data_IF_855808492889
#
_entry.id   IF_855808492889
#
_cell.length_a   1.000
_cell.length_b   1.000
_cell.length_c   1.000
_cell.angle_alpha   90.00
_cell.angle_beta   90.00
_cell.angle_gamma   90.00
#
_symmetry.space_group_name_H-M   'P 1'
#
loop_
_entity.id
_entity.type
_entity.pdbx_description
1 polymer ?
#
# COMPACT_ATOMS: atom_id res chain seq x y z
N UNK A 1 14.24 -20.41 17.47
CA UNK A 1 14.33 -20.89 17.99
C UNK A 1 13.34 -22.87 17.53
N UNK A 2 12.01 -22.79 17.95
CA UNK A 2 11.70 -24.23 17.76
C UNK A 2 11.26 -24.47 16.06
N UNK A 3 11.21 -23.53 15.23
CA UNK A 3 11.29 -23.48 13.83
C UNK A 3 12.55 -23.83 13.22
N UNK A 4 13.18 -23.47 13.77
CA UNK A 4 14.90 -23.90 13.30
C UNK A 4 15.02 -25.24 14.01
N UNK A 5 14.63 -25.61 15.08
CA UNK A 5 15.09 -27.04 15.24
C UNK A 5 14.52 -28.25 14.41
N UNK A 6 13.08 -27.84 14.12
CA UNK A 6 12.52 -28.83 13.71
C UNK A 6 13.38 -29.15 12.21
N UNK A 7 13.69 -27.64 11.25
CA UNK A 7 14.44 -28.00 10.12
C UNK A 7 15.52 -28.64 10.40
N UNK A 8 16.54 -28.68 11.59
CA UNK A 8 17.55 -29.27 12.06
C UNK A 8 17.25 -30.70 11.93
N UNK A 9 16.02 -31.00 12.85
CA UNK A 9 15.89 -32.69 12.25
C UNK A 9 15.16 -32.99 11.08
N UNK A 10 14.67 -32.06 10.26
CA UNK A 10 14.53 -32.52 8.63
C UNK A 10 15.50 -32.31 7.62
N UNK A 11 16.66 -32.28 8.51
CA UNK A 11 17.64 -32.24 7.32
C UNK A 11 18.10 -33.32 7.01
N UNK A 12 18.83 -34.09 5.62
CA UNK A 12 19.02 -35.28 4.85
C UNK A 12 20.28 -36.02 5.53
N UNK A 13 21.47 -34.72 6.05
CA UNK A 13 22.37 -35.64 6.50
C UNK A 13 23.21 -35.34 7.72
N UNK A 14 23.49 -35.81 8.66
CA UNK A 14 23.98 -35.48 9.98
C UNK A 14 24.82 -34.17 10.07
N UNK A 15 25.70 -33.84 9.01
CA UNK A 15 26.58 -32.86 8.41
C UNK A 15 25.64 -31.56 8.66
N UNK A 16 24.93 -31.77 7.50
CA UNK A 16 23.69 -30.39 7.52
C UNK A 16 23.02 -29.89 8.93
N UNK A 17 22.55 -31.19 9.82
CA UNK A 17 22.25 -31.24 10.85
C UNK A 17 22.62 -30.47 12.04
N UNK A 18 23.99 -31.24 12.03
CA UNK A 18 25.45 -30.50 12.95
C UNK A 18 25.45 -29.27 12.87
N UNK A 19 25.08 -28.47 11.49
CA UNK A 19 25.63 -27.03 11.06
C UNK A 19 24.60 -26.14 11.65
N UNK A 20 22.92 -26.95 11.10
CA UNK A 20 22.34 -26.20 12.09
C UNK A 20 22.17 -25.69 12.68
N UNK A 21 22.10 -27.03 14.03
CA UNK A 21 22.19 -27.10 15.47
C UNK A 21 23.37 -25.83 15.57
N UNK A 22 24.68 -26.13 15.04
CA UNK A 22 26.01 -25.36 15.40
C UNK A 22 25.37 -23.58 15.27
N UNK A 23 24.55 -23.14 14.28
CA UNK A 23 24.27 -21.91 13.71
C UNK A 23 23.04 -21.14 14.60
N UNK A 24 22.06 -22.18 14.81
CA UNK A 24 21.10 -22.03 16.09
C UNK A 24 21.52 -21.58 17.47
N UNK A 25 22.80 -22.73 18.22
CA UNK A 25 23.41 -22.08 19.26
C UNK A 25 24.19 -21.16 18.91
N UNK A 26 25.12 -20.36 18.15
CA UNK A 26 25.84 -19.62 18.06
C UNK A 26 24.72 -18.20 17.99
N UNK A 27 23.30 -17.93 17.51
CA UNK A 27 22.87 -17.10 17.15
C UNK A 27 22.21 -16.85 18.74
N UNK A 28 22.28 -17.51 19.28
CA UNK A 28 21.74 -17.49 21.18
C UNK A 28 23.13 -17.18 22.05
N UNK A 29 24.34 -17.24 21.12
CA UNK A 29 25.45 -16.97 21.93
C UNK A 29 25.68 -15.26 22.84
N UNK A 30 25.25 -15.45 23.83
CA UNK A 30 25.50 -13.58 24.17
C UNK A 30 26.89 -13.35 24.16
N UNK A 31 27.73 -14.33 23.93
CA UNK A 31 29.52 -13.98 23.64
C UNK A 31 29.73 -13.22 22.04
N UNK A 32 29.05 -13.63 21.48
CA UNK A 32 28.92 -13.42 19.88
C UNK A 32 27.90 -12.35 19.58
N UNK A 33 26.36 -12.25 20.16
CA UNK A 33 25.74 -11.49 19.57
C UNK A 33 24.79 -10.70 20.98
N UNK A 34 24.61 -9.38 20.65
CA UNK A 34 23.23 -9.06 21.25
C UNK A 34 22.37 -9.92 21.83
N UNK A 35 21.77 -10.04 22.69
CA UNK A 35 20.11 -10.50 22.84
C UNK A 35 19.48 -10.36 21.85
N UNK A 36 19.00 -9.07 20.92
CA UNK A 36 17.96 -9.22 20.31
C UNK A 36 18.41 -9.86 18.41
N UNK A 37 19.89 -10.42 18.41
CA UNK A 37 20.37 -11.09 16.95
C UNK A 37 19.35 -11.93 16.29
N UNK A 38 20.06 -12.94 17.83
CA UNK A 38 18.62 -14.34 17.16
C UNK A 38 17.26 -13.82 16.98
N UNK A 39 16.98 -12.99 17.51
CA UNK A 39 15.20 -12.75 16.99
C UNK A 39 15.02 -11.74 15.86
N UNK A 40 15.88 -11.04 15.76
CA UNK A 40 15.56 -10.35 14.17
C UNK A 40 16.16 -11.35 13.28
N UNK A 41 17.13 -11.70 13.49
CA UNK A 41 17.47 -12.95 12.31
C UNK A 41 16.10 -13.90 12.16
N UNK A 42 15.99 -14.40 13.06
CA UNK A 42 14.26 -15.39 12.88
C UNK A 42 13.05 -15.03 12.16
N UNK A 43 12.99 -13.36 12.32
CA UNK A 43 11.90 -12.74 12.10
C UNK A 43 12.23 -12.37 10.37
N UNK A 44 13.34 -11.95 10.27
CA UNK A 44 13.76 -11.64 8.41
C UNK A 44 13.87 -12.87 8.21
N UNK A 45 14.44 -14.23 8.41
CA UNK A 45 14.13 -14.93 7.97
C UNK A 45 12.49 -15.88 7.51
N UNK A 46 11.53 -15.73 8.66
CA UNK A 46 10.76 -16.04 8.72
C UNK A 46 9.39 -15.64 8.48
N UNK A 47 9.37 -13.93 8.56
CA UNK A 47 8.35 -13.62 8.97
C UNK A 47 7.91 -12.25 8.16
N UNK A 48 9.33 -11.56 7.40
CA UNK A 48 9.03 -10.34 6.60
C UNK A 48 9.58 -10.95 5.02
N UNK A 49 8.88 -10.04 4.55
CA UNK A 49 8.54 -10.34 3.21
C UNK A 49 8.54 -8.79 2.87
N UNK A 50 8.65 -8.27 1.61
CA UNK A 50 9.01 -6.86 1.10
C UNK A 50 9.07 -7.10 -0.19
N UNK A 51 7.86 -6.04 -0.92
CA UNK A 51 7.95 -5.87 -2.16
C UNK A 51 7.47 -4.68 -2.52
N UNK A 52 8.36 -3.89 -3.37
CA UNK A 52 8.38 -2.67 -4.33
C UNK A 52 8.44 -2.42 -5.72
N UNK A 53 8.02 -1.52 -6.25
CA UNK A 53 7.80 -1.67 -7.91
C UNK A 53 9.11 -0.86 -8.25
N UNK A 54 10.33 -0.20 -7.21
CA UNK A 54 11.54 0.14 -7.45
C UNK A 54 12.70 -0.90 -7.13
N UNK A 55 13.49 -1.27 -8.07
CA UNK A 55 14.91 -1.89 -7.29
C UNK A 55 15.54 -1.74 -6.96
N UNK A 56 15.79 -0.21 -7.15
CA UNK A 56 16.95 0.38 -5.93
C UNK A 56 15.78 0.77 -4.48
N UNK A 57 14.78 0.66 -4.13
CA UNK A 57 14.03 0.72 -2.82
C UNK A 57 14.03 -0.91 -2.11
N UNK A 58 14.28 -1.84 -2.91
CA UNK A 58 14.32 -3.33 -2.59
C UNK A 58 15.99 -3.58 -2.32
N UNK A 59 17.11 -2.66 -2.80
CA UNK A 59 18.24 -2.87 -2.60
C UNK A 59 18.88 -2.04 -0.87
N UNK A 60 17.98 -0.97 -0.89
CA UNK A 60 18.10 0.07 0.24
C UNK A 60 17.49 -0.86 1.45
N UNK A 61 16.62 -1.69 0.95
CA UNK A 61 15.81 -2.54 1.92
C UNK A 61 16.80 -3.83 2.48
N UNK A 62 17.41 -4.24 1.88
CA UNK A 62 18.52 -5.55 2.24
C UNK A 62 19.28 -4.74 3.10
N UNK A 63 20.01 -3.43 1.95
CA UNK A 63 21.05 -3.22 2.69
C UNK A 63 20.67 -2.68 4.81
N UNK A 64 19.45 -2.37 4.85
CA UNK A 64 19.15 -1.76 5.87
C UNK A 64 18.75 -3.16 7.23
N UNK A 65 17.96 -3.80 6.21
CA UNK A 65 18.26 -5.36 7.29
C UNK A 65 19.42 -5.80 7.57
N UNK A 66 20.45 -5.76 6.54
CA UNK A 66 21.40 -5.99 6.78
C UNK A 66 22.32 -5.23 8.14
N UNK A 67 22.56 -4.33 8.16
CA UNK A 67 22.91 -3.09 9.29
C UNK A 67 21.86 -3.17 10.50
N UNK A 68 20.92 -3.71 10.54
CA UNK A 68 20.22 -4.06 11.68
C UNK A 68 21.06 -5.25 12.68
N UNK A 69 21.08 -6.20 11.77
CA UNK A 69 21.77 -7.30 12.10
C UNK A 69 23.43 -7.44 12.44
N UNK A 70 23.89 -6.48 11.85
CA UNK A 70 25.12 -6.75 12.05
C UNK A 70 25.55 -5.96 13.78
N UNK A 71 24.71 -4.70 13.74
CA UNK A 71 25.32 -3.81 15.05
C UNK A 71 24.72 -5.02 16.30
N UNK A 72 23.62 -6.10 15.99
CA UNK A 72 23.49 -6.82 16.72
C UNK A 72 24.71 -7.69 17.24
N UNK A 73 26.20 -8.09 16.32
CA UNK A 73 26.76 -8.74 16.30
C UNK A 73 27.69 -8.13 17.19
N UNK A 74 28.75 -8.95 17.84
CA UNK A 74 30.08 -8.25 18.79
C UNK A 74 31.05 -9.11 18.02
N UNK A 75 31.93 -7.92 17.46
CA UNK A 75 33.18 -8.01 16.95
C UNK A 75 34.28 -8.51 17.71
N UNK A 76 35.22 -8.94 16.83
CA UNK A 76 36.77 -9.55 17.66
C UNK A 76 37.49 -8.95 17.10
N UNK A 77 39.03 -9.17 17.17
CA UNK A 77 40.39 -8.09 16.90
C UNK A 77 40.71 -9.47 15.75
N UNK A 78 40.15 -10.21 15.25
CA UNK A 78 40.12 -11.87 14.58
C UNK A 78 39.88 -11.31 12.74
N UNK A 79 40.81 -10.58 11.73
CA UNK A 79 40.49 -10.72 10.22
C UNK A 79 40.29 -11.80 9.63
N UNK A 80 40.68 -12.92 9.92
CA UNK A 80 40.45 -13.90 9.13
C UNK A 80 39.45 -14.91 9.36
N UNK A 81 38.72 -14.43 10.93
CA UNK A 81 37.28 -15.13 11.06
C UNK A 81 35.87 -13.62 10.76
N UNK A 82 36.73 -12.80 9.72
CA UNK A 82 35.93 -11.60 9.04
C UNK A 82 35.49 -10.49 10.80
N UNK A 83 36.24 -10.50 11.49
CA UNK A 83 36.08 -9.86 12.83
C UNK A 83 35.32 -10.60 13.58
N UNK A 84 34.68 -11.77 13.42
CA UNK A 84 33.22 -12.83 14.25
C UNK A 84 31.87 -12.37 13.50
N UNK A 85 32.14 -11.53 12.33
CA UNK A 85 30.65 -10.74 11.80
C UNK A 85 30.55 -12.28 10.37
N UNK A 86 29.26 -12.53 11.30
CA UNK A 86 28.59 -14.06 9.92
C UNK A 86 28.11 -13.13 8.93
N UNK A 87 28.00 -13.74 7.76
CA UNK A 87 27.49 -13.52 6.57
C UNK A 87 26.03 -13.04 6.22
N UNK A 88 25.64 -12.70 5.70
CA UNK A 88 24.04 -12.08 5.59
C UNK A 88 23.58 -13.52 4.67
N UNK A 89 21.96 -13.20 5.51
CA UNK A 89 21.23 -14.08 4.75
C UNK A 89 20.94 -13.53 3.19
N UNK A 90 20.45 -14.81 2.54
CA UNK A 90 20.44 -14.32 1.02
C UNK A 90 19.03 -13.57 1.15
N UNK A 91 18.92 -12.29 1.52
CA UNK A 91 17.81 -11.57 1.35
C UNK A 91 16.82 -11.72 0.00
N UNK A 92 17.34 -11.84 -1.15
CA UNK A 92 16.61 -12.33 -2.33
C UNK A 92 15.27 -13.01 -2.40
N UNK A 93 15.37 -14.03 -1.42
CA UNK A 93 14.37 -14.80 -1.55
C UNK A 93 13.25 -14.40 -0.78
N UNK A 94 13.41 -13.23 -0.06
CA UNK A 94 12.55 -12.41 0.81
C UNK A 94 11.60 -10.80 0.13
N UNK A 95 13.03 -10.38 -0.43
CA UNK A 95 12.11 -9.27 -0.93
C UNK A 95 12.35 -8.83 -2.40
N UNK A 96 11.31 -8.46 -3.16
CA UNK A 96 11.53 -8.85 -4.42
C UNK A 96 10.85 -7.49 -5.30
N UNK A 97 11.10 -6.96 -6.22
CA UNK A 97 10.65 -5.81 -7.06
C UNK A 97 9.90 -6.44 -8.07
N UNK A 98 8.40 -5.92 -7.56
CA UNK A 98 7.34 -6.24 -8.19
C UNK A 98 6.42 -4.99 -8.45
N UNK A 99 5.67 -5.11 -9.50
CA UNK A 99 4.12 -4.41 -9.41
C UNK A 99 3.01 -5.29 -8.57
N UNK A 100 3.08 -4.87 -7.28
CA UNK A 100 2.17 -5.58 -6.49
C UNK A 100 0.65 -5.36 -6.85
N UNK A 101 0.17 -4.30 -7.39
CA UNK A 101 -1.25 -4.20 -7.87
C UNK A 101 -1.84 -5.12 -8.74
N UNK A 102 -0.61 -5.82 -9.57
CA UNK A 102 -0.83 -6.81 -10.89
C UNK A 102 -0.65 -8.40 -10.12
N UNK A 103 -1.33 -8.80 -10.23
CA UNK A 103 -1.44 -10.66 -9.99
C UNK A 103 -1.18 -11.36 -11.12
N UNK A 104 -1.27 -12.68 -10.79
CA UNK A 104 -0.97 -13.33 -12.09
C UNK A 104 -2.65 -13.85 -11.90
N UNK A 105 -3.03 -14.00 -13.34
CA UNK A 105 -4.33 -13.66 -13.23
C UNK A 105 -4.40 -15.13 -13.42
N UNK A 106 -4.69 -15.91 -12.92
CA UNK A 106 -5.74 -17.22 -12.78
C UNK A 106 -7.03 -17.06 -12.70
N UNK A 107 -7.53 -17.65 -13.91
CA UNK A 107 -9.15 -17.51 -13.54
C UNK A 107 -9.25 -18.80 -12.92
N UNK A 108 -8.64 -19.95 -12.74
CA UNK A 108 -8.76 -21.29 -12.33
C UNK A 108 -7.54 -21.65 -11.25
N UNK A 109 -7.90 -21.42 -9.71
CA UNK A 109 -6.43 -21.92 -8.67
C UNK A 109 -6.85 -23.14 -8.95
N UNK A 110 -7.68 -23.89 -9.47
CA UNK A 110 -7.88 -25.41 -9.19
C UNK A 110 -6.60 -26.10 -10.39
N UNK A 111 -5.67 -24.94 -10.75
CA UNK A 111 -5.07 -25.53 -11.72
C UNK A 111 -3.52 -25.94 -11.47
N UNK A 112 -2.87 -25.85 -10.33
CA UNK A 112 -2.04 -26.08 -9.34
C UNK A 112 -2.17 -27.41 -9.06
N UNK A 113 -2.97 -28.58 -9.02
CA UNK A 113 -3.45 -29.49 -8.44
C UNK A 113 -2.91 -30.89 -8.85
N UNK A 114 -1.82 -30.92 -9.97
CA UNK A 114 -1.50 -32.03 -10.29
C UNK A 114 -0.32 -32.47 -9.00
N UNK A 115 0.08 -34.15 -8.79
CA UNK A 115 1.10 -34.40 -8.13
C UNK A 115 1.96 -34.16 -8.30
N UNK A 116 2.78 -33.70 -9.51
CA UNK A 116 3.51 -33.24 -10.13
C UNK A 116 3.88 -32.00 -9.78
N UNK A 117 2.88 -30.82 -9.72
CA UNK A 117 3.35 -29.60 -9.94
C UNK A 117 3.34 -29.33 -8.11
N UNK A 118 2.80 -29.90 -7.55
CA UNK A 118 2.83 -29.88 -5.84
C UNK A 118 4.01 -30.35 -5.76
N UNK A 119 5.11 -31.51 -6.33
CA UNK A 119 6.34 -31.57 -6.07
C UNK A 119 7.01 -30.54 -6.27
N UNK A 120 6.93 -30.23 -7.74
CA UNK A 120 7.96 -28.84 -8.02
C UNK A 120 8.00 -28.08 -7.26
N UNK A 121 6.83 -27.19 -6.52
CA UNK A 121 6.68 -26.34 -5.56
C UNK A 121 6.81 -26.62 -4.13
N UNK A 122 6.89 -27.38 -4.00
CA UNK A 122 7.27 -28.18 -2.49
C UNK A 122 9.19 -28.37 -2.24
N UNK A 123 9.86 -28.68 -3.59
CA UNK A 123 11.14 -28.32 -3.70
C UNK A 123 11.76 -26.80 -4.25
N UNK A 124 10.99 -26.10 -4.57
CA UNK A 124 10.48 -24.65 -4.70
C UNK A 124 10.72 -24.34 -3.30
N UNK A 125 10.07 -24.22 -2.53
CA UNK A 125 10.21 -24.01 -0.78
C UNK A 125 11.44 -24.24 -0.69
N UNK A 126 11.31 -25.91 -0.42
CA UNK A 126 13.05 -26.31 -0.03
C UNK A 126 14.40 -25.38 -0.37
N UNK A 127 14.22 -25.50 -1.62
CA UNK A 127 15.32 -24.45 -2.44
C UNK A 127 15.26 -22.97 -1.89
N UNK A 128 13.80 -22.48 -1.64
CA UNK A 128 14.42 -21.05 -1.03
C UNK A 128 14.47 -20.84 0.14
N UNK A 129 14.16 -21.83 1.06
CA UNK A 129 14.66 -21.87 2.53
C UNK A 129 16.38 -22.51 3.03
N UNK A 130 16.68 -23.37 1.89
CA UNK A 130 18.18 -23.51 2.13
C UNK A 130 19.27 -22.39 1.42
N UNK A 131 18.63 -21.64 -0.15
CA UNK A 131 19.09 -20.39 -0.44
C UNK A 131 19.23 -19.54 0.94
N UNK A 132 18.40 -19.23 1.84
CA UNK A 132 18.15 -17.77 2.54
C UNK A 132 19.37 -18.51 3.48
N UNK A 133 19.75 -19.55 3.56
CA UNK A 133 20.92 -19.96 4.79
C UNK A 133 22.52 -20.62 4.54
N UNK A 134 22.46 -20.55 2.70
CA UNK A 134 23.45 -20.62 2.06
C UNK A 134 24.92 -19.56 2.69
N UNK A 135 26.07 -20.27 3.51
CA UNK A 135 27.04 -19.33 3.49
C UNK A 135 27.83 -19.34 2.38
N UNK A 136 28.30 -20.31 1.87
CA UNK A 136 29.18 -20.40 0.73
C UNK A 136 28.54 -20.09 -0.61
N UNK A 137 29.85 -19.32 -1.56
CA UNK A 137 29.70 -19.04 -2.66
C UNK A 137 28.96 -20.62 -3.72
N UNK A 138 29.71 -21.51 -3.33
CA UNK A 138 29.48 -22.55 -3.84
C UNK A 138 27.79 -23.16 -3.72
N UNK A 139 27.15 -23.33 -2.41
CA UNK A 139 26.14 -23.33 -1.89
C UNK A 139 25.22 -22.50 -2.31
N UNK A 140 25.52 -21.07 -2.30
CA UNK A 140 24.33 -20.30 -3.17
C UNK A 140 24.18 -20.85 -4.74
N UNK A 141 25.33 -21.02 -5.31
CA UNK A 141 25.55 -21.17 -6.71
C UNK A 141 24.37 -22.15 -6.90
N UNK A 142 25.05 -23.09 -6.64
CA UNK A 142 23.55 -24.84 -6.52
C UNK A 142 22.40 -24.10 -6.34
N UNK A 143 22.02 -23.93 -4.97
CA UNK A 143 20.61 -23.60 -4.90
C UNK A 143 19.77 -22.51 -5.72
N UNK A 144 21.00 -21.67 -6.33
CA UNK A 144 20.29 -21.07 -7.48
C UNK A 144 19.80 -21.23 -8.95
N UNK A 145 21.16 -21.89 -9.35
CA UNK A 145 20.80 -23.15 -9.94
C UNK A 145 19.77 -24.19 -10.26
N UNK A 146 19.04 -24.57 -8.94
CA UNK A 146 18.20 -25.40 -8.64
C UNK A 146 16.94 -24.75 -8.61
N UNK A 147 16.95 -23.76 -8.39
CA UNK A 147 15.53 -22.79 -8.35
C UNK A 147 15.36 -22.21 -9.65
N UNK A 148 15.92 -22.10 -10.44
CA UNK A 148 16.18 -21.50 -11.70
C UNK A 148 15.68 -23.06 -12.96
N UNK A 149 16.12 -24.01 -12.66
CA UNK A 149 15.55 -25.42 -13.16
C UNK A 149 14.34 -25.63 -12.96
N UNK A 150 13.94 -25.81 -11.34
CA UNK A 150 12.55 -25.99 -11.25
C UNK A 150 11.58 -25.20 -11.28
N UNK A 151 11.67 -23.68 -11.57
CA UNK A 151 10.79 -22.74 -12.19
C UNK A 151 10.79 -23.04 -14.01
N UNK A 152 11.63 -23.45 -14.64
CA UNK A 152 11.35 -23.66 -15.90
C UNK A 152 10.46 -24.85 -16.11
N UNK A 153 10.64 -26.05 -15.10
CA UNK A 153 10.14 -27.08 -15.10
C UNK A 153 8.67 -26.64 -14.50
N UNK A 154 8.40 -25.96 -13.64
CA UNK A 154 7.05 -25.68 -13.51
C UNK A 154 6.52 -24.92 -14.81
N UNK A 155 6.99 -23.78 -15.29
CA UNK A 155 6.89 -23.16 -16.78
C UNK A 155 5.98 -24.37 -17.77
N UNK A 156 6.89 -24.96 -17.82
CA UNK A 156 7.22 -26.43 -19.00
C UNK A 156 6.06 -27.22 -18.12
N UNK A 157 5.20 -27.97 -17.48
CA UNK A 157 4.18 -28.27 -16.83
C UNK A 157 2.89 -27.46 -16.87
N UNK A 158 3.00 -26.48 -16.92
CA UNK A 158 1.78 -25.50 -16.82
C UNK A 158 1.71 -25.14 -18.35
N UNK A 159 2.73 -25.33 -18.97
CA UNK A 159 2.25 -24.95 -20.30
C UNK A 159 1.78 -26.32 -21.21
N UNK A 160 2.20 -27.88 -20.94
CA UNK A 160 1.93 -28.85 -21.40
C UNK A 160 0.52 -28.81 -20.68
N UNK A 161 -0.39 -28.34 -19.68
CA UNK A 161 -2.04 -28.50 -19.22
C UNK A 161 -2.47 -27.55 -19.64
N UNK A 162 -1.94 -26.29 -20.62
CA UNK A 162 -2.80 -24.90 -21.36
C UNK A 162 -3.18 -24.34 -19.77
N UNK A 163 -2.78 -24.40 -18.96
CA UNK A 163 -3.23 -23.73 -17.62
C UNK A 163 -3.08 -22.44 -17.10
N UNK A 164 -2.21 -21.82 -18.36
CA UNK A 164 -1.57 -20.47 -17.81
C UNK A 164 -1.77 -19.82 -20.18
N UNK A 165 -2.30 -18.38 -20.25
CA UNK A 165 -2.05 -18.15 -20.99
C UNK A 165 -0.81 -17.77 -21.64
N UNK A 166 -0.60 -17.66 -22.98
CA UNK A 166 1.16 -17.34 -23.47
C UNK A 166 1.68 -16.22 -22.90
N UNK A 167 1.05 -15.15 -22.71
CA UNK A 167 1.56 -14.10 -22.00
C UNK A 167 1.67 -14.40 -20.46
N UNK A 168 1.00 -14.80 -19.36
CA UNK A 168 1.59 -14.81 -18.13
C UNK A 168 2.49 -16.21 -18.47
N UNK A 169 2.55 -16.98 -19.21
CA UNK A 169 3.81 -17.87 -19.35
C UNK A 169 5.39 -17.34 -19.79
N UNK A 170 5.35 -16.51 -20.81
CA UNK A 170 6.24 -15.35 -20.52
C UNK A 170 6.97 -14.60 -19.46
N UNK A 171 5.81 -14.17 -18.50
CA UNK A 171 5.73 -13.30 -17.56
C UNK A 171 6.56 -14.28 -16.03
N UNK A 172 6.07 -15.52 -16.36
CA UNK A 172 6.65 -16.20 -15.54
C UNK A 172 8.13 -17.16 -16.18
N UNK A 173 8.47 -17.13 -16.49
CA UNK A 173 9.24 -17.71 -17.45
C UNK A 173 10.56 -16.41 -17.39
N UNK A 174 10.23 -15.52 -17.56
CA UNK A 174 11.30 -14.40 -17.39
C UNK A 174 11.84 -13.57 -16.53
N UNK A 175 11.04 -13.99 -15.42
CA UNK A 175 11.27 -13.44 -13.60
C UNK A 175 12.10 -14.26 -13.29
N UNK A 176 13.59 -13.89 -12.86
CA UNK A 176 14.63 -14.04 -11.81
C UNK A 176 15.11 -13.68 -10.65
N UNK A 177 14.47 -14.21 -9.87
CA UNK A 177 14.96 -13.38 -8.44
C UNK A 177 16.14 -12.48 -8.09
N UNK A 178 17.02 -13.30 -8.80
CA UNK A 178 18.84 -12.75 -8.86
C UNK A 178 19.09 -11.47 -9.38
N UNK A 179 17.60 -10.98 -10.82
CA UNK A 179 18.38 -9.87 -11.07
C UNK A 179 17.76 -9.08 -10.49
N UNK A 180 18.57 -8.26 -9.72
CA UNK A 180 18.41 -7.44 -8.66
C UNK A 180 17.67 -5.85 -9.60
N UNK A 181 18.45 -5.84 -10.84
CA UNK A 181 18.03 -4.44 -11.44
C UNK A 181 16.56 -4.48 -12.24
N UNK A 182 16.41 -5.59 -12.48
CA UNK A 182 14.45 -6.02 -13.05
C UNK A 182 13.46 -5.81 -11.99
N UNK A 183 12.20 -4.72 -12.19
CA UNK A 183 11.04 -5.16 -12.00
C UNK A 183 10.07 -6.56 -12.50
N UNK A 184 9.75 -6.84 -11.84
CA UNK A 184 8.27 -8.12 -12.88
C UNK A 184 7.36 -6.80 -12.62
N UNK A 185 6.70 -7.37 -13.86
CA UNK A 185 5.13 -6.39 -14.13
C UNK A 185 4.19 -7.18 -13.44
N UNK A 186 4.83 -7.98 -12.17
CA UNK A 186 3.33 -8.84 -11.50
C UNK A 186 3.58 -9.18 -10.58
N UNK A 187 2.98 -9.47 -9.06
CA UNK A 187 3.03 -10.30 -8.02
C UNK A 187 2.53 -11.17 -7.57
N UNK A 188 2.70 -12.25 -7.24
CA UNK A 188 2.37 -13.09 -6.90
C UNK A 188 3.18 -13.83 -5.69
N UNK A 189 2.65 -14.20 -4.75
CA UNK A 189 2.97 -14.41 -3.08
C UNK A 189 3.45 -16.11 -3.20
N UNK A 190 2.50 -16.48 -3.89
CA UNK A 190 3.01 -18.35 -4.15
C UNK A 190 4.19 -18.47 -4.82
N UNK A 191 4.08 -18.10 -5.98
CA UNK A 191 5.45 -18.03 -7.19
C UNK A 191 6.79 -17.41 -6.53
N UNK A 192 6.27 -16.21 -5.77
CA UNK A 192 8.08 -15.44 -5.56
C UNK A 192 8.16 -15.95 -4.36
N UNK A 193 7.27 -15.91 -3.03
CA UNK A 193 7.64 -16.19 -1.40
C UNK A 193 7.28 -17.56 -0.92
N UNK A 194 6.93 -17.94 -1.95
CA UNK A 194 6.28 -19.88 -1.32
C UNK A 194 4.59 -19.49 -0.27
N UNK A 195 4.55 -18.43 -0.24
CA UNK A 195 2.80 -18.31 0.64
C UNK A 195 1.97 -18.56 -0.50
N UNK A 196 0.83 -19.43 0.34
CA UNK A 196 -0.17 -19.94 -0.30
C UNK A 196 -1.19 -19.43 0.56
N UNK A 197 -1.47 -19.42 1.50
CA UNK A 197 -2.69 -18.75 2.58
C UNK A 197 -2.68 -17.31 2.76
N UNK A 198 -1.77 -16.36 2.35
CA UNK A 198 -1.67 -15.04 2.34
C UNK A 198 -0.87 -14.30 3.50
N UNK A 199 -0.96 -13.68 4.16
CA UNK A 199 -0.11 -13.12 5.10
C UNK A 199 -0.91 -12.55 6.92
N UNK A 200 -0.13 -12.30 7.56
CA UNK A 200 -1.21 -12.34 8.69
C UNK A 200 -1.47 -10.73 9.12
N UNK A 201 -0.07 -10.05 8.67
CA UNK A 201 0.08 -9.04 8.21
C UNK A 201 0.20 -8.16 7.08
N UNK A 202 -0.17 -6.97 6.81
CA UNK A 202 0.27 -6.06 5.54
C UNK A 202 0.39 -4.82 5.88
N UNK A 203 1.33 -4.11 5.74
CA UNK A 203 1.97 -2.90 6.78
C UNK A 203 2.26 -1.69 5.42
N UNK A 204 1.86 -0.93 4.72
CA UNK A 204 2.73 -0.33 3.57
C UNK A 204 2.52 1.31 3.83
N UNK A 205 3.30 1.98 3.03
CA UNK A 205 2.52 3.68 2.44
C UNK A 205 3.05 3.47 1.00
N UNK A 206 1.36 3.17 0.77
CA UNK A 206 1.66 3.44 -1.03
C UNK A 206 1.60 4.89 -1.93
N UNK A 207 2.02 5.15 -2.75
CA UNK A 207 1.93 6.45 -3.22
C UNK A 207 1.07 6.83 -3.28
N UNK A 208 0.81 8.34 -3.30
CA UNK A 208 -0.49 8.95 -3.34
C UNK A 208 -0.39 9.51 -5.01
N UNK A 209 -0.95 9.17 -5.76
CA UNK A 209 -0.69 9.38 -6.98
C UNK A 209 -2.24 9.39 -7.77
N UNK A 210 -2.93 10.15 -8.84
CA UNK A 210 -4.17 10.11 -9.20
C UNK A 210 -4.13 9.60 -10.24
N UNK A 211 -5.08 8.68 -10.53
CA UNK A 211 -5.02 7.59 -11.86
C UNK A 211 -5.32 8.68 -13.19
N UNK A 212 -5.69 9.59 -13.24
CA UNK A 212 -5.58 10.39 -14.23
C UNK A 212 -4.44 11.22 -14.29
N UNK A 213 -3.25 11.21 -13.49
CA UNK A 213 -2.14 11.64 -13.51
C UNK A 213 -1.62 10.89 -15.06
N UNK A 214 -0.41 11.78 -16.00
CA UNK A 214 0.60 11.05 -16.86
C UNK A 214 -0.65 10.64 -17.98
N UNK A 215 -1.25 11.74 -18.44
CA UNK A 215 -2.26 11.45 -19.31
C UNK A 215 -3.25 10.07 -18.85
N UNK A 216 -3.43 9.96 -18.06
CA UNK A 216 -4.45 8.84 -17.52
C UNK A 216 -3.26 7.10 -18.10
N UNK A 217 -2.29 6.91 -18.02
CA UNK A 217 -1.43 6.07 -17.93
C UNK A 217 -2.10 4.72 -16.94
N UNK A 218 -1.52 5.34 -15.61
CA UNK A 218 -2.18 4.59 -14.87
C UNK A 218 -3.52 4.02 -14.42
N UNK A 219 -4.11 5.08 -14.88
CA UNK A 219 -5.72 4.65 -15.47
C UNK A 219 -6.04 3.62 -15.59
N UNK A 220 -5.52 3.74 -17.49
CA UNK A 220 -5.21 2.52 -18.45
C UNK A 220 -4.79 1.11 -18.22
N UNK A 221 -3.83 1.28 -17.33
CA UNK A 221 -2.95 -0.29 -16.64
C UNK A 221 -4.50 -0.55 -15.75
N UNK A 222 -5.22 -0.20 -14.77
CA UNK A 222 -5.67 -0.76 -14.04
C UNK A 222 -7.23 -0.72 -14.42
N UNK A 223 -7.65 0.20 -15.32
CA UNK A 223 -9.48 -0.26 -15.04
C UNK A 223 -10.28 -1.18 -16.28
N UNK A 224 -9.40 -2.10 -16.02
CA UNK A 224 -9.94 -3.76 -16.34
C UNK A 224 -9.13 -4.55 -15.62
N UNK A 225 -8.70 -4.19 -14.45
CA UNK A 225 -7.72 -5.74 -13.62
C UNK A 225 -8.93 -5.88 -12.50
N UNK A 226 -10.26 -5.28 -12.49
CA UNK A 226 -11.20 -5.60 -11.59
C UNK A 226 -11.30 -5.45 -10.43
N UNK A 227 -10.64 -4.64 -10.00
CA UNK A 227 -11.06 -3.86 -8.94
C UNK A 227 -12.04 -3.22 -8.15
N UNK A 228 -12.64 -3.66 -7.57
CA UNK A 228 -14.22 -2.29 -6.74
C UNK A 228 -14.04 -1.56 -6.25
N UNK A 229 -12.52 -1.43 -5.66
CA UNK A 229 -12.28 -0.01 -5.72
C UNK A 229 -11.94 0.92 -6.26
N UNK A 230 -11.64 0.66 -7.69
CA UNK A 230 -11.73 1.42 -8.88
C UNK A 230 -12.77 2.15 -9.00
N UNK A 231 -11.66 4.16 -8.94
CA UNK A 231 -12.40 5.10 -9.75
C UNK A 231 -11.61 6.10 -10.40
N UNK A 232 -11.79 6.45 -11.91
CA UNK A 232 -11.05 6.81 -12.57
C UNK A 232 -10.39 8.00 -12.17
N UNK A 233 -10.95 8.82 -11.46
CA UNK A 233 -10.35 10.31 -10.61
C UNK A 233 -10.06 9.92 -9.78
N UNK A 234 -9.74 8.75 -9.29
CA UNK A 234 -9.30 8.36 -7.62
C UNK A 234 -7.52 8.18 -7.69
N UNK A 235 -6.86 8.08 -6.34
CA UNK A 235 -5.62 7.63 -6.36
C UNK A 235 -5.09 6.22 -6.06
N UNK A 236 -4.42 6.06 -6.47
CA UNK A 236 -3.83 4.47 -6.40
C UNK A 236 -3.84 3.39 -5.32
N UNK A 237 -3.77 4.75 -4.17
CA UNK A 237 -3.10 3.47 -3.19
C UNK A 237 -4.77 3.46 -2.49
N UNK A 238 -6.29 3.61 -3.54
CA UNK A 238 -7.21 2.51 -3.00
C UNK A 238 -7.63 1.67 -3.57
N UNK A 239 -6.44 1.17 -4.98
CA UNK A 239 -6.41 -0.41 -5.28
C UNK A 239 -5.44 -1.12 -4.63
N UNK A 240 -3.97 -0.08 -4.00
CA UNK A 240 -3.65 -1.19 -2.66
C UNK A 240 -4.12 -1.51 -1.07
N UNK A 241 -5.75 -0.62 -1.17
CA UNK A 241 -6.26 -1.25 0.41
C UNK A 241 -7.01 -2.12 -0.43
N UNK A 242 -7.23 -2.30 -1.39
CA UNK A 242 -8.21 -3.81 -1.94
C UNK A 242 -7.10 -4.97 -2.28
N UNK A 243 -5.97 -4.32 -2.87
CA UNK A 243 -4.68 -5.75 -3.37
C UNK A 243 -4.73 -6.13 -1.95
N UNK A 244 -4.24 -4.90 -0.83
CA UNK A 244 -3.48 -5.73 0.27
C UNK A 244 -4.59 -6.86 1.41
N UNK A 245 -5.88 -6.24 1.11
CA UNK A 245 -6.58 -7.39 1.32
C UNK A 245 -6.93 -8.81 0.77
N UNK A 246 -6.92 -8.75 -0.57
CA UNK A 246 -6.33 -10.42 -1.05
C UNK A 246 -5.60 -10.72 -0.69
N UNK A 247 -4.49 -9.82 -0.73
CA UNK A 247 -3.20 -10.73 0.02
C UNK A 247 -2.84 -11.24 1.64
N UNK A 248 -3.81 -11.13 2.44
CA UNK A 248 -4.55 -11.11 3.85
C UNK A 248 -5.23 -12.33 4.02
N UNK A 249 -5.00 -13.72 4.59
CA UNK A 249 -5.38 -14.34 5.29
C UNK A 249 -6.82 -13.65 6.28
N UNK A 250 -7.89 -14.91 6.22
CA UNK A 250 -8.78 -14.45 6.86
C UNK A 250 -8.94 -14.02 8.42
N UNK A 251 -9.18 -12.86 9.08
CA UNK A 251 -9.25 -12.60 10.33
C UNK A 251 -7.79 -11.73 10.79
N UNK A 252 -6.69 -11.80 9.31
CA UNK A 252 -5.47 -11.04 9.54
C UNK A 252 -5.61 -9.49 9.19
N UNK A 253 -4.86 -8.94 9.40
CA UNK A 253 -4.33 -7.66 9.91
C UNK A 253 -4.21 -6.64 8.39
N UNK A 254 -4.39 -4.97 7.73
CA UNK A 254 -3.82 -4.00 7.07
C UNK A 254 -3.39 -3.16 8.10
N UNK A 255 -2.15 -2.48 7.97
CA UNK A 255 -2.28 -1.22 8.00
C UNK A 255 -1.82 0.06 7.59
N UNK A 256 -1.80 0.53 6.75
CA UNK A 256 -1.35 1.75 5.91
C UNK A 256 -1.87 2.59 6.47
N UNK A 257 -0.59 3.76 5.97
CA UNK A 257 -1.09 5.20 5.96
C UNK A 257 -0.80 5.79 4.75
N UNK A 258 -2.31 6.41 4.47
CA UNK A 258 -2.41 7.06 2.99
C UNK A 258 -2.77 8.60 2.81
N UNK A 259 -3.30 9.24 1.88
CA UNK A 259 -3.90 10.16 2.10
C UNK A 259 -5.46 10.02 2.79
N UNK A 260 -5.61 11.06 3.59
CA UNK A 260 -7.02 10.99 3.71
C UNK A 260 -8.58 11.56 3.15
N UNK A 261 -8.18 11.90 1.86
CA UNK A 261 -8.90 12.70 1.08
C UNK A 261 -10.27 11.31 0.49
N UNK A 262 -9.83 10.44 0.35
CA UNK A 262 -10.68 9.09 0.24
C UNK A 262 -12.03 8.95 1.33
N UNK A 263 -12.05 9.73 2.55
CA UNK A 263 -13.03 9.54 3.27
C UNK A 263 -14.30 10.47 3.23
N UNK A 264 -13.85 11.81 2.88
CA UNK A 264 -15.04 12.41 1.76
C UNK A 264 -15.32 12.77 0.80
N UNK A 265 -13.93 12.47 -0.10
CA UNK A 265 -14.21 12.40 -1.89
C UNK A 265 -14.96 11.92 -2.30
N UNK A 266 -15.66 12.10 -3.71
CA UNK A 266 -16.89 11.64 -4.54
C UNK A 266 -15.72 10.38 -4.61
N UNK A 267 -14.46 10.19 -5.26
CA UNK A 267 -14.00 9.08 -5.99
C UNK A 267 -14.06 7.93 -4.74
N UNK A 268 -13.90 7.88 -2.93
CA UNK A 268 -13.88 7.12 -2.31
C UNK A 268 -14.83 6.47 -1.92
N UNK A 269 -15.89 6.96 -2.52
CA UNK A 269 -17.16 5.91 -2.48
C UNK A 269 -17.12 4.56 -2.50
N UNK A 270 -16.44 4.24 -3.49
CA UNK A 270 -16.20 2.83 -3.66
C UNK A 270 -15.36 2.32 -2.96
N UNK A 271 -14.29 2.97 -2.30
CA UNK A 271 -13.09 2.40 -1.44
C UNK A 271 -13.73 2.57 0.25
N UNK A 272 -14.53 3.66 0.48
CA UNK A 272 -15.39 3.32 1.84
C UNK A 272 -16.80 2.28 1.51
N UNK A 273 -17.52 1.88 0.50
CA UNK A 273 -18.28 0.93 0.38
C UNK A 273 -17.73 -0.25 0.31
N UNK A 274 -16.46 -0.76 0.06
CA UNK A 274 -15.44 -1.71 -0.15
C UNK A 274 -14.90 -2.12 1.52
N UNK A 275 -14.98 -0.90 2.13
CA UNK A 275 -14.26 -1.03 3.77
C UNK A 275 -15.98 -1.61 4.85
N UNK A 276 -16.66 -1.00 4.41
CA UNK A 276 -18.14 -1.30 5.18
C UNK A 276 -18.79 -2.44 5.04
N UNK A 277 -18.00 -2.86 3.66
CA UNK A 277 -18.72 -4.27 3.51
C UNK A 277 -17.76 -5.88 3.52
N UNK A 278 -16.34 -5.41 2.86
CA UNK A 278 -15.20 -6.35 3.37
C UNK A 278 -14.72 -6.39 4.32
N UNK A 279 -14.70 -5.09 4.91
CA UNK A 279 -13.23 -5.47 6.31
C UNK A 279 -13.73 -4.92 6.85
N UNK A 280 -13.11 -5.56 8.54
CA UNK A 280 -13.70 -4.92 9.95
C UNK A 280 -12.58 -3.28 10.49
N UNK A 281 -12.93 -2.64 10.17
CA UNK A 281 -11.99 -1.05 10.17
C UNK A 281 -12.02 -1.03 11.49
N UNK A 282 -10.92 -0.86 12.22
CA UNK A 282 -10.50 -1.12 13.51
C UNK A 282 -9.99 -0.16 14.45
N UNK A 283 -8.98 0.53 13.63
CA UNK A 283 -8.61 2.12 13.94
C UNK A 283 -8.81 3.01 12.75
N UNK A 284 -9.07 4.51 12.90
CA UNK A 284 -8.96 5.11 12.47
C UNK A 284 -7.76 6.63 12.84
N UNK A 285 -7.12 6.84 12.33
CA UNK A 285 -6.12 8.17 12.88
C UNK A 285 -6.24 8.88 11.65
N UNK A 286 -6.86 9.90 12.06
CA UNK A 286 -6.69 11.42 11.07
C UNK A 286 -5.92 12.25 11.27
N UNK A 287 -5.11 12.94 10.49
CA UNK A 287 -4.13 13.98 10.97
C UNK A 287 -4.35 15.09 11.06
N UNK A 288 -5.59 15.18 9.94
CA UNK A 288 -6.09 16.84 10.17
C UNK A 288 -5.40 17.64 9.39
N UNK A 289 -4.77 17.68 8.39
CA UNK A 289 -4.04 19.14 7.66
C UNK A 289 -3.08 19.06 8.69
N UNK A 290 -2.52 18.20 9.36
CA UNK A 290 -1.18 18.15 10.48
C UNK A 290 0.06 17.07 9.23
N UNK A 291 1.30 18.22 9.29
CA UNK A 291 2.00 17.51 8.14
C UNK A 291 3.05 16.20 9.00
N UNK A 292 2.36 15.05 8.12
CA UNK A 292 3.55 13.98 8.63
C UNK A 292 5.14 13.79 8.32
N UNK A 293 4.73 14.14 6.93
CA UNK A 293 6.11 13.92 5.95
C UNK A 293 6.31 15.24 5.93
N UNK A 294 7.76 15.93 6.07
CA UNK A 294 8.24 16.84 4.97
C UNK A 294 7.99 17.00 3.77
N UNK A 295 8.55 16.28 3.06
CA UNK A 295 8.19 16.53 1.77
C UNK A 295 6.81 16.49 1.06
N UNK A 296 5.71 15.63 1.92
CA UNK A 296 4.15 15.50 1.03
C UNK A 296 3.29 16.90 1.81
N UNK A 297 3.15 17.58 1.17
CA UNK A 297 1.55 18.67 1.13
C UNK A 297 0.54 17.71 1.51
N UNK A 298 0.20 16.71 1.60
CA UNK A 298 -0.85 15.72 1.65
C UNK A 298 -1.57 15.87 3.02
N UNK A 299 -2.93 16.28 3.26
CA UNK A 299 -3.46 15.76 4.81
C UNK A 299 -2.93 14.08 4.56
N UNK A 300 -3.18 13.48 5.97
CA UNK A 300 -2.55 11.91 6.05
C UNK A 300 -3.73 11.47 6.74
N UNK A 301 -3.99 10.23 6.94
CA UNK A 301 -4.51 9.33 7.93
C UNK A 301 -3.61 8.03 7.86
N UNK A 302 -4.14 7.09 8.93
CA UNK A 302 -3.80 5.83 9.28
C UNK A 302 -4.98 4.80 9.20
N UNK A 303 -5.18 3.87 8.66
CA UNK A 303 -6.34 3.17 8.88
C UNK A 303 -5.55 1.94 8.91
N UNK A 304 -6.19 0.86 10.13
CA UNK A 304 -5.87 -0.16 10.55
C UNK A 304 -7.05 -1.87 10.61
N UNK A 305 -7.20 -2.74 9.42
CA UNK A 305 -8.83 -2.85 9.48
C UNK A 305 -8.32 -4.79 9.69
N UNK A 306 -9.20 -5.48 9.92
CA UNK A 306 -8.76 -7.08 9.83
C UNK A 306 -10.08 -6.98 8.54
N UNK A 307 -9.60 -8.61 7.92
CA UNK A 307 -10.27 -9.22 6.85
C UNK A 307 -11.36 -10.21 7.49
N UNK A 308 -12.13 -9.74 7.99
CA UNK A 308 -13.40 -10.06 8.62
C UNK A 308 -14.78 -9.32 8.44
N UNK A 309 -15.75 -9.51 8.84
CA UNK A 309 -17.27 -8.77 8.76
C UNK A 309 -17.25 -7.44 9.64
N UNK A 310 -17.39 -6.77 9.39
CA UNK A 310 -17.07 -5.58 9.99
C UNK A 310 -18.16 -5.54 11.50
N UNK A 311 -17.60 -5.00 12.49
CA UNK A 311 -17.85 -4.77 13.52
C UNK A 311 -18.80 -3.69 14.03
N UNK A 312 -19.34 -2.86 13.02
CA UNK A 312 -19.47 -1.57 13.28
C UNK A 312 -19.10 -0.66 14.46
N UNK A 313 -17.67 -0.76 14.73
CA UNK A 313 -17.02 0.01 16.20
C UNK A 313 -15.54 -0.13 15.76
N UNK A 314 -15.06 1.21 15.10
CA UNK A 314 -14.09 1.55 14.59
C UNK A 314 -13.84 2.87 15.59
N UNK A 315 -12.66 2.77 16.33
CA UNK A 315 -11.87 3.53 17.82
C UNK A 315 -11.11 5.03 16.26
N UNK A 316 -11.31 5.68 16.65
CA UNK A 316 -11.21 6.75 15.82
C UNK A 316 -10.32 7.49 16.79
N UNK A 317 -9.17 8.37 16.17
CA UNK A 317 -8.65 9.39 17.01
C UNK A 317 -8.35 10.79 15.93
N UNK A 318 -8.75 12.33 16.14
CA UNK A 318 -8.27 13.19 15.18
C UNK A 318 -6.96 13.94 16.04
N UNK A 319 -5.47 14.05 15.11
CA UNK A 319 -4.45 15.08 15.31
C UNK A 319 -4.51 16.42 14.73
N UNK A 320 -4.75 17.37 15.48
CA UNK A 320 -4.86 18.67 15.03
C UNK A 320 -3.56 19.30 15.38
N UNK A 321 -3.30 20.44 14.51
CA UNK A 321 -2.12 21.49 15.26
C UNK A 321 -1.87 21.64 16.31
N UNK A 322 -2.64 21.89 17.19
CA UNK A 322 -2.65 21.87 18.98
C UNK A 322 -1.71 20.90 19.89
N UNK A 323 -2.53 19.76 18.82
CA UNK A 323 -2.14 18.51 19.53
C UNK A 323 -0.70 18.04 19.11
N UNK A 324 -0.48 17.89 17.77
CA UNK A 324 0.74 17.81 17.35
C UNK A 324 2.29 18.36 18.19
N UNK A 325 2.51 19.07 18.46
CA UNK A 325 3.63 19.59 19.27
C UNK A 325 3.51 18.81 20.63
N UNK A 326 2.54 18.07 21.09
CA UNK A 326 2.89 17.44 22.27
C UNK A 326 2.33 15.63 22.60
N UNK A 327 2.57 15.51 21.18
CA UNK A 327 2.58 14.09 21.35
C UNK A 327 3.69 13.79 20.99
N UNK A 328 4.20 12.68 22.41
CA UNK A 328 5.63 12.10 22.55
C UNK A 328 5.49 11.17 22.17
N UNK A 329 3.78 10.32 21.97
CA UNK A 329 3.93 9.14 21.60
C UNK A 329 2.35 8.40 21.14
N UNK A 330 2.61 8.33 19.71
CA UNK A 330 0.54 7.91 19.75
C UNK A 330 0.02 6.75 19.56
N UNK A 331 0.69 5.84 20.52
CA UNK A 331 -0.70 5.25 21.22
C UNK A 331 -1.13 5.49 22.33
N UNK A 332 -0.48 6.39 22.78
CA UNK A 332 -1.12 6.38 24.38
C UNK A 332 -2.05 8.05 23.82
N UNK A 333 -1.71 8.64 22.96
CA UNK A 333 -2.56 9.94 22.60
C UNK A 333 -3.95 9.52 21.97
N UNK A 334 -3.54 7.94 21.34
CA UNK A 334 -4.86 7.39 20.41
C UNK A 334 -5.70 6.92 21.56
N UNK A 335 -5.02 6.48 22.91
CA UNK A 335 -6.05 5.72 23.95
C UNK A 335 -6.66 6.56 25.11
N UNK A 336 -6.36 8.20 24.84
CA UNK A 336 -6.70 9.08 25.63
C UNK A 336 -7.82 10.13 25.03
N UNK A 337 -7.71 10.40 23.72
CA UNK A 337 -8.54 10.78 22.47
C UNK A 337 -9.50 9.78 21.81
N UNK A 338 -9.42 8.62 21.93
CA UNK A 338 -10.24 8.01 20.63
C UNK A 338 -11.86 8.14 21.25
N UNK A 339 -12.87 7.99 19.69
CA UNK A 339 -14.12 8.20 19.76
C UNK A 339 -14.38 7.02 19.36
N UNK A 340 -15.47 6.74 19.20
CA UNK A 340 -16.26 5.13 18.38
C UNK A 340 -17.11 5.51 16.98
N UNK A 341 -16.48 5.17 16.44
CA UNK A 341 -17.54 5.63 14.67
C UNK A 341 -18.05 4.23 14.13
N UNK A 342 -19.47 4.40 13.67
CA UNK A 342 -19.78 3.46 12.89
C UNK A 342 -19.63 3.76 11.98
N UNK A 343 -18.66 3.09 10.63
CA UNK A 343 -18.78 3.39 9.22
C UNK A 343 -19.33 2.00 8.39
N UNK A 344 -20.68 1.93 8.66
CA UNK A 344 -21.54 1.09 7.89
C UNK A 344 -21.73 1.14 6.64
N UNK A 345 -21.02 2.56 6.04
CA UNK A 345 -21.96 2.87 4.40
C UNK A 345 -20.79 3.32 3.54
N UNK A 346 -20.97 3.44 2.28
CA UNK A 346 -20.47 4.60 1.48
C UNK A 346 -20.52 5.91 1.74
N UNK A 347 -20.88 6.19 2.35
CA UNK A 347 -20.88 7.81 2.83
C UNK A 347 -20.04 8.18 3.15
N UNK A 348 -19.41 9.93 2.84
CA UNK A 348 -18.26 10.07 3.83
C UNK A 348 -17.98 9.74 5.14
N UNK A 349 -16.91 8.90 5.40
CA UNK A 349 -16.10 8.46 6.96
C UNK A 349 -15.93 10.29 7.35
N UNK A 350 -16.70 11.01 8.01
CA UNK A 350 -16.20 11.99 9.29
C UNK A 350 -16.14 11.43 11.09
N UNK A 351 -14.83 11.53 11.49
CA UNK A 351 -14.68 11.68 12.73
C UNK A 351 -15.33 12.51 13.47
N UNK A 352 -16.51 12.48 14.21
CA UNK A 352 -16.81 13.10 15.10
C UNK A 352 -16.96 12.93 16.77
N UNK A 353 -16.93 13.69 17.29
CA UNK A 353 -16.95 13.98 19.07
C UNK A 353 -18.56 13.34 19.55
N UNK A 354 -18.54 12.99 20.59
CA UNK A 354 -20.22 12.22 20.67
C UNK A 354 -21.05 13.62 20.49
N UNK A 355 -20.39 15.10 21.12
CA UNK A 355 -21.33 16.08 21.05
C UNK A 355 -21.64 15.91 19.32
N UNK A 356 -21.11 16.57 18.98
CA UNK A 356 -20.86 16.69 17.28
C UNK A 356 -22.31 15.54 17.06
N UNK A 357 -21.79 14.30 16.99
CA UNK A 357 -22.47 13.22 16.58
C UNK A 357 -24.09 13.25 16.95
N UNK A 358 -24.36 13.89 18.23
CA UNK A 358 -25.88 14.05 18.67
C UNK A 358 -26.44 15.36 17.94
N UNK A 359 -25.46 15.93 17.61
CA UNK A 359 -25.99 17.30 17.18
C UNK A 359 -26.42 16.86 15.59
N UNK A 360 -25.65 15.53 14.82
CA UNK A 360 -25.93 15.45 13.37
C UNK A 360 -27.19 14.56 13.63
N UNK A 361 -27.10 13.88 14.41
CA UNK A 361 -28.53 12.77 14.87
C UNK A 361 -29.94 13.60 14.75
N UNK A 362 -29.58 14.28 15.58
CA UNK A 362 -30.58 15.28 15.34
C UNK A 362 -31.18 16.43 14.44
N UNK A 363 -30.29 16.88 13.58
CA UNK A 363 -30.44 17.49 12.71
C UNK A 363 -30.87 16.51 11.57
N UNK A 364 -30.29 15.29 11.18
CA UNK A 364 -30.99 14.46 10.46
C UNK A 364 -32.06 13.62 10.59
N UNK A 365 -32.69 13.50 11.99
CA UNK A 365 -33.66 12.92 12.70
C UNK A 365 -34.58 14.19 11.89
N UNK A 366 -34.83 15.35 12.14
CA UNK A 366 -35.65 16.28 12.16
C UNK A 366 -35.98 16.90 10.52
N UNK A 367 -34.55 17.08 9.70
CA UNK A 367 -33.99 17.69 8.63
C UNK A 367 -34.51 17.21 7.30
N UNK A 368 -34.93 17.31 6.08
CA UNK A 368 -35.04 17.38 4.87
C UNK A 368 -33.99 17.34 4.43
N UNK A 369 -33.15 16.21 3.88
CA UNK A 369 -32.17 16.27 3.15
C UNK A 369 -31.92 17.21 2.13
N UNK A 370 -31.06 17.92 1.48
CA UNK A 370 -30.98 18.97 0.32
C UNK A 370 -31.38 18.19 -0.70
N UNK A 371 -30.66 17.15 -1.25
CA UNK A 371 -30.95 16.18 -2.34
C UNK A 371 -32.41 15.84 -2.57
N UNK A 372 -33.45 15.72 -1.60
CA UNK A 372 -34.69 15.43 -1.61
C UNK A 372 -36.03 17.42 -1.68
N UNK A 373 -34.95 18.00 -2.22
CA UNK A 373 -35.63 19.51 -2.05
C UNK A 373 -35.91 19.70 -3.57
N UNK A 374 -36.61 20.45 -3.67
CA UNK A 374 -37.09 20.76 -5.94
C UNK A 374 -35.94 22.22 -5.65
N UNK A 375 -34.46 21.62 -5.80
CA UNK A 375 -33.37 22.45 -6.46
C UNK A 375 -32.86 21.59 -7.11
N UNK A 376 -32.02 22.50 -7.96
CA UNK A 376 -31.05 21.82 -9.09
C UNK A 376 -29.70 23.25 -8.74
N UNK A 377 -28.87 21.86 -7.93
CA UNK A 377 -27.24 22.43 -7.86
C UNK A 377 -26.36 22.05 -8.88
N UNK A 378 -25.90 23.67 -9.67
CA UNK A 378 -24.96 23.49 -10.72
C UNK A 378 -24.03 23.66 -10.20
N UNK A 379 -23.12 22.99 -10.87
CA UNK A 379 -21.41 23.48 -10.98
C UNK A 379 -21.26 24.51 -11.39
N UNK A 380 -20.46 25.47 -11.36
CA UNK A 380 -19.91 27.05 -11.91
C UNK A 380 -19.37 26.77 -12.82
N UNK A 381 -19.14 28.09 -13.94
CA UNK A 381 -18.58 28.21 -14.77
C UNK A 381 -17.23 27.71 -14.97
N UNK A 382 -16.79 26.83 -15.83
CA UNK A 382 -15.73 26.19 -16.09
C UNK A 382 -15.12 27.03 -16.92
N UNK A 383 -14.12 27.87 -17.03
CA UNK A 383 -13.53 28.88 -18.35
C UNK A 383 -11.95 28.21 -18.64
N UNK A 384 -11.55 26.79 -17.71
CA UNK A 384 -10.43 25.95 -18.12
C UNK A 384 -9.08 26.79 -18.17
N UNK A 385 -9.29 28.08 -18.38
CA UNK A 385 -8.21 28.97 -18.33
C UNK A 385 -8.68 30.94 -18.00
N UNK A 386 -9.03 30.65 -16.35
CA UNK A 386 -9.68 32.22 -16.03
C UNK A 386 -9.26 33.28 -15.93
N UNK A 387 -8.00 33.49 -16.51
CA UNK A 387 -6.90 34.73 -16.87
C UNK A 387 -7.41 35.15 -18.48
N UNK A 388 -8.03 34.27 -19.46
CA UNK A 388 -8.32 34.82 -20.46
C UNK A 388 -9.78 34.89 -20.12
N UNK A 389 -10.66 34.25 -19.84
CA UNK A 389 -12.31 34.79 -19.56
C UNK A 389 -12.46 35.45 -18.27
N UNK A 390 -11.83 36.01 -17.76
CA UNK A 390 -12.20 36.72 -16.36
C UNK A 390 -11.87 38.30 -16.44
N UNK A 391 -12.03 39.43 -16.66
CA UNK A 391 -11.47 40.60 -16.66
C UNK A 391 -12.26 41.65 -15.55
N UNK A 392 -11.08 42.52 -14.98
CA UNK A 392 -11.41 43.58 -13.94
C UNK A 392 -12.27 44.43 -14.31
N UNK A 393 -13.59 45.02 -13.99
CA UNK A 393 -14.23 46.30 -13.38
C UNK A 393 -13.77 47.37 -14.61
N UNK A 394 -12.70 47.83 -14.38
CA UNK A 394 -11.33 48.64 -14.94
C UNK A 394 -11.86 47.85 -16.54
N UNK A 395 -11.15 47.24 -16.77
CA UNK A 395 -11.18 46.17 -18.36
C UNK A 395 -12.43 46.28 -19.05
N UNK A 396 -13.58 46.12 -18.45
CA UNK A 396 -14.81 46.12 -19.08
C UNK A 396 -15.32 47.62 -19.14
N UNK A 397 -14.94 48.27 -18.43
CA UNK A 397 -14.99 49.74 -18.70
C UNK A 397 -14.45 50.36 -19.99
N UNK A 398 -13.22 49.64 -19.64
CA UNK A 398 -12.31 50.73 -21.09
C UNK A 398 -13.48 49.51 -22.37
N UNK A 399 -13.12 48.52 -22.41
CA UNK A 399 -13.58 47.61 -23.22
C UNK A 399 -14.90 48.45 -23.84
N UNK A 400 -15.91 48.88 -23.07
CA UNK A 400 -17.00 49.46 -23.26
C UNK A 400 -17.25 51.05 -23.80
N UNK A 401 -15.73 51.99 -23.42
CA UNK A 401 -16.06 52.82 -23.99
C UNK A 401 -14.74 53.46 -25.38
N UNK A 402 -14.33 52.29 -25.36
CA UNK A 402 -13.52 51.91 -27.07
C UNK A 402 -14.56 51.83 -27.82
N UNK A 403 -15.97 51.21 -27.40
CA UNK A 403 -16.91 51.25 -29.00
C UNK A 403 -17.13 52.20 -29.65
N UNK A 404 -17.19 51.78 -31.11
CA UNK A 404 -17.36 52.95 -32.10
C UNK A 404 -18.58 53.01 -32.25
N UNK A 405 -19.78 52.62 -31.42
CA UNK A 405 -21.41 52.68 -31.86
C UNK A 405 -21.75 52.41 -30.43
N UNK A 406 -23.15 53.20 -30.26
CA UNK A 406 -24.05 52.58 -28.78
C UNK A 406 -24.57 51.24 -29.27
N UNK A 407 -25.10 50.81 -30.39
CA UNK A 407 -25.18 49.48 -31.01
C UNK A 407 -24.38 48.27 -30.58
N UNK A 408 -22.99 48.95 -30.65
CA UNK A 408 -21.71 47.87 -30.65
C UNK A 408 -21.70 48.28 -29.12
N UNK A 409 -21.40 49.20 -28.29
CA UNK A 409 -21.84 49.06 -26.71
C UNK A 409 -22.52 48.29 -25.85
N UNK A 410 -23.84 48.13 -26.69
CA UNK A 410 -24.56 47.50 -26.16
C UNK A 410 -24.72 45.40 -26.09
N UNK A 411 -24.33 45.14 -27.25
CA UNK A 411 -23.94 44.30 -27.60
C UNK A 411 -22.81 43.75 -27.09
N UNK A 412 -21.64 44.54 -26.66
CA UNK A 412 -20.85 44.47 -25.69
C UNK A 412 -21.02 44.12 -24.10
N UNK A 413 -21.76 45.23 -23.61
CA UNK A 413 -22.08 45.02 -22.61
C UNK A 413 -22.77 43.87 -22.17
N UNK A 414 -24.05 43.37 -23.57
CA UNK A 414 -24.60 42.05 -22.76
C UNK A 414 -23.35 40.70 -22.85
N UNK A 415 -22.33 40.70 -23.43
CA UNK A 415 -21.90 39.63 -23.47
C UNK A 415 -20.67 39.58 -22.22
N UNK A 416 -20.10 40.81 -21.95
CA UNK A 416 -19.84 40.83 -20.66
C UNK A 416 -20.87 40.30 -19.28
N UNK A 417 -20.73 39.58 -18.49
CA UNK A 417 -21.25 39.25 -17.90
C UNK A 417 -20.88 39.25 -15.96
N UNK A 418 -21.27 39.88 -15.04
CA UNK A 418 -20.50 39.80 -13.72
C UNK A 418 -20.69 38.11 -13.11
N UNK A 419 -19.84 37.91 -12.39
CA UNK A 419 -19.25 36.99 -12.26
C UNK A 419 -18.72 36.47 -10.44
N UNK A 420 -19.02 35.54 -9.85
CA UNK A 420 -18.86 35.97 -8.26
C UNK A 420 -18.39 34.54 -7.96
N UNK A 421 -17.03 34.56 -7.80
CA UNK A 421 -16.23 33.29 -7.26
C UNK A 421 -16.33 33.08 -5.74
N UNK A 422 -16.38 31.85 -5.13
CA UNK A 422 -16.43 31.27 -4.18
C UNK A 422 -15.75 32.29 -2.77
N UNK A 423 -14.62 33.33 -3.07
CA UNK A 423 -14.13 33.57 -2.19
C UNK A 423 -14.52 35.38 -2.18
N UNK A 424 -15.53 35.87 -2.97
CA UNK A 424 -15.92 36.47 -3.27
C UNK A 424 -17.57 36.73 -2.76
N UNK A 425 -18.00 35.83 -2.09
CA UNK A 425 -19.70 35.36 -1.12
C UNK A 425 -18.67 34.92 -0.01
N UNK A 426 -19.63 36.57 0.66
CA UNK A 426 -19.29 35.93 2.38
C UNK A 426 -20.97 35.40 3.09
N UNK A 427 -20.93 35.35 4.36
CA UNK A 427 -21.72 35.25 5.12
C UNK A 427 -23.07 35.49 4.98
N UNK A 428 -23.51 36.80 4.54
CA UNK A 428 -24.53 37.16 3.62
C UNK A 428 -24.77 38.21 3.04
N UNK A 429 -23.95 38.57 2.49
CA UNK A 429 -23.27 39.16 1.32
C UNK A 429 -22.05 39.16 0.81
N UNK A 430 -21.92 39.38 -0.85
CA UNK A 430 -21.31 39.27 -1.85
C UNK A 430 -20.12 41.10 -2.48
N UNK A 431 -19.35 40.43 -2.17
CA UNK A 431 -18.15 41.49 -2.86
C UNK A 431 -17.57 41.29 -5.04
N UNK A 432 -18.32 41.98 -5.80
CA UNK A 432 -17.66 41.90 -6.81
C UNK A 432 -16.28 41.97 -6.64
N UNK A 433 -15.94 40.88 -7.72
CA UNK A 433 -14.49 41.18 -8.14
C UNK A 433 -13.52 42.05 -9.10
#
# INVERSE_FOLDING_TARGET
ALGETKDAFQSQTEEERAEKLRDIENSFNENLNNPDYARKLYLVENCIYGVDIQPIAIQISKLRFFISLVVDQKSNNNPVDNFGIRPLPNLEAKFVAANSLLGLNTEDTSLFTTPEIREIERQLQIANHKIFSAKTYKTKRKYREMLKDLRHQMVGKLAEMNAVGDAQMEQLASWDMFNQNACAGFFDPEWMFGVKDGFDIVIGNPPYVQLQNDEGKLRKMYENCGFETFASTGDIYCLFYERGHQLLKDGAHLCYITSNKWMRAGYGEKTRKFFATKTNPMLLIDFGGVKVFKSATVDTNILLFAKETNSHVTKCAVVNKQVKESINNLSVFVEQNRTECDFAGAHSWVILSPIEQSIKNKIEAIGKPLKDWDINIYRGVLTGFNEAFIISTDKRNEILDNCLSDDERKRTEALIRPILRGRDIKRYSYDWA
#
